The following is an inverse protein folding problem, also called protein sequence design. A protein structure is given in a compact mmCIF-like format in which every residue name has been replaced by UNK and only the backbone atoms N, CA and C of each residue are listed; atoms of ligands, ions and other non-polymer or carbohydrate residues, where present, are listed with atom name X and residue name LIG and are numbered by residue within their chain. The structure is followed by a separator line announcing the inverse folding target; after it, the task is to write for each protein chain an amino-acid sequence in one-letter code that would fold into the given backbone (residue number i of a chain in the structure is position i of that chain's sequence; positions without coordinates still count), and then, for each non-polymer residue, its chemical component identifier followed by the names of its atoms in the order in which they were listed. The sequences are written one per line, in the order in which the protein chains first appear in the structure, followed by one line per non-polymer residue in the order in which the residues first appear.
data_IF_848407037078
#
_entry.id   IF_848407037078
#
_cell.length_a   1.000
_cell.length_b   1.000
_cell.length_c   1.000
_cell.angle_alpha   90.00
_cell.angle_beta   90.00
_cell.angle_gamma   90.00
#
_symmetry.space_group_name_H-M   'P 1'
#
loop_
_entity.id
_entity.type
_entity.pdbx_description
1 polymer ?
#
# COMPACT_ATOMS: atom_id res chain seq x y z
N UNK A 1 3.68 46.51 -27.84
CA UNK A 1 3.92 44.80 -28.01
C UNK A 1 2.66 43.93 -27.53
N UNK A 2 1.89 43.19 -28.42
CA UNK A 2 0.70 42.75 -28.19
C UNK A 2 1.25 41.25 -27.69
N UNK A 3 0.74 41.10 -26.21
CA UNK A 3 0.96 39.90 -25.89
C UNK A 3 -0.02 39.33 -26.54
N UNK A 4 -0.05 38.52 -28.11
CA UNK A 4 -1.55 38.00 -28.61
C UNK A 4 -0.80 36.46 -28.34
N UNK A 5 -1.03 35.79 -27.13
CA UNK A 5 -1.34 34.44 -26.51
C UNK A 5 -2.00 33.80 -27.76
N UNK A 6 -0.66 32.98 -28.65
CA UNK A 6 -1.30 32.51 -29.60
C UNK A 6 -1.90 30.66 -29.41
N UNK A 7 -2.87 30.62 -29.63
CA UNK A 7 -3.72 29.56 -29.01
C UNK A 7 -3.10 28.56 -29.48
N UNK A 8 -2.22 28.09 -30.45
CA UNK A 8 -1.49 27.40 -30.43
C UNK A 8 -0.64 26.70 -29.25
N UNK A 9 0.15 27.39 -29.39
CA UNK A 9 1.26 27.11 -27.99
C UNK A 9 0.21 26.85 -26.53
N UNK A 10 -0.65 27.42 -26.50
CA UNK A 10 -1.63 26.93 -25.55
C UNK A 10 -1.85 25.83 -25.30
N UNK A 11 -2.62 25.14 -26.57
CA UNK A 11 -2.75 23.73 -27.11
C UNK A 11 -1.29 22.79 -26.73
N UNK A 12 -0.53 23.26 -27.50
CA UNK A 12 0.86 22.44 -27.45
C UNK A 12 1.45 22.15 -25.94
N UNK A 13 1.51 23.22 -25.02
CA UNK A 13 1.68 23.72 -23.66
C UNK A 13 0.41 22.33 -22.74
N UNK A 14 -0.74 22.49 -23.39
CA UNK A 14 -1.36 21.81 -22.69
C UNK A 14 -1.13 20.29 -22.91
N UNK A 15 -1.30 19.56 -24.31
CA UNK A 15 -1.06 18.42 -24.80
C UNK A 15 0.69 18.25 -24.60
N UNK A 16 1.66 18.66 -24.20
CA UNK A 16 2.57 18.22 -23.32
C UNK A 16 2.69 18.45 -22.02
N UNK A 17 1.28 18.92 -21.21
CA UNK A 17 0.99 18.78 -19.72
C UNK A 17 0.56 17.34 -19.81
N UNK A 18 -0.84 16.83 -20.69
CA UNK A 18 -1.40 15.91 -20.83
C UNK A 18 -0.35 14.41 -20.73
N UNK A 19 0.11 14.58 -21.92
CA UNK A 19 1.61 13.88 -22.77
C UNK A 19 2.65 13.65 -21.10
N UNK A 20 2.89 14.65 -20.35
CA UNK A 20 3.42 13.90 -19.47
C UNK A 20 3.01 13.74 -17.89
N UNK A 21 1.58 14.04 -18.01
CA UNK A 21 0.84 13.69 -16.85
C UNK A 21 0.63 11.99 -17.46
N UNK A 22 0.51 11.62 -18.79
CA UNK A 22 -0.11 10.21 -19.10
C UNK A 22 1.52 9.19 -19.06
N UNK A 23 2.52 10.23 -19.34
CA UNK A 23 3.69 9.36 -18.81
C UNK A 23 4.21 9.20 -17.87
N UNK A 24 3.67 9.69 -16.62
CA UNK A 24 3.86 9.70 -15.28
C UNK A 24 2.70 8.02 -14.70
N UNK A 25 1.61 8.33 -15.64
CA UNK A 25 0.61 7.02 -15.85
C UNK A 25 0.65 6.04 -15.62
N UNK A 26 1.89 5.49 -16.51
CA UNK A 26 2.45 4.33 -17.18
C UNK A 26 3.67 3.78 -15.76
N UNK A 27 4.75 4.27 -15.00
CA UNK A 27 5.29 4.22 -13.87
C UNK A 27 4.63 3.96 -12.83
N UNK A 28 4.40 2.65 -13.19
CA UNK A 28 3.62 1.94 -11.65
C UNK A 28 3.92 2.38 -10.36
N UNK A 29 5.18 2.85 -10.12
CA UNK A 29 5.46 3.55 -9.12
C UNK A 29 4.55 4.71 -8.31
N UNK A 30 3.85 5.57 -9.18
CA UNK A 30 3.44 6.27 -8.72
C UNK A 30 1.83 6.21 -7.89
N UNK A 31 0.70 4.61 -8.12
CA UNK A 31 -0.21 3.97 -7.71
C UNK A 31 0.12 3.45 -6.39
N UNK A 32 1.40 3.09 -5.88
CA UNK A 32 1.65 2.09 -4.65
C UNK A 32 2.30 3.02 -3.77
N UNK A 33 2.01 2.96 -2.66
CA UNK A 33 2.77 3.32 -1.04
C UNK A 33 3.19 1.56 -0.57
N UNK A 34 4.64 1.86 -0.56
CA UNK A 34 5.31 0.04 -0.23
C UNK A 34 6.00 0.23 1.01
N UNK A 35 6.25 -0.21 2.29
CA UNK A 35 7.00 -0.26 3.36
C UNK A 35 7.92 -1.34 3.47
N UNK A 36 8.98 -1.78 3.21
CA UNK A 36 10.10 -2.45 3.17
C UNK A 36 11.07 -3.05 4.85
N UNK A 37 11.11 -3.78 5.35
CA UNK A 37 11.70 -4.18 6.33
C UNK A 37 12.61 -6.30 5.77
N UNK A 38 14.09 -5.29 6.32
CA UNK A 38 15.08 -6.51 6.37
C UNK A 38 15.47 -6.59 7.22
N UNK A 39 15.15 -7.92 7.86
CA UNK A 39 15.75 -7.99 8.98
C UNK A 39 16.94 -9.33 8.79
N UNK A 40 17.51 -8.92 9.48
CA UNK A 40 19.40 -9.25 9.34
C UNK A 40 19.55 -10.19 10.53
N UNK A 41 18.85 -10.22 11.83
CA UNK A 41 18.45 -10.78 12.83
C UNK A 41 18.66 -12.29 12.98
N UNK A 42 20.02 -13.00 12.95
CA UNK A 42 19.82 -14.59 13.33
C UNK A 42 19.20 -14.90 14.40
N UNK A 43 18.01 -15.94 14.23
CA UNK A 43 17.56 -16.18 15.25
C UNK A 43 18.43 -17.25 16.50
N UNK A 44 18.07 -17.46 17.72
CA UNK A 44 19.09 -17.89 18.73
C UNK A 44 18.37 -19.55 18.17
N UNK A 45 19.78 -20.20 18.59
CA UNK A 45 19.52 -21.84 18.27
C UNK A 45 18.30 -22.44 18.56
N UNK A 46 18.37 -22.08 19.80
CA UNK A 46 17.32 -22.51 21.14
C UNK A 46 15.92 -21.85 20.82
N UNK A 47 15.65 -21.01 19.93
CA UNK A 47 14.58 -20.21 20.02
C UNK A 47 13.03 -21.15 19.25
N UNK A 48 12.33 -20.84 20.41
CA UNK A 48 11.31 -21.47 19.74
C UNK A 48 10.77 -21.18 19.30
N UNK A 49 9.38 -22.05 18.08
CA UNK A 49 8.16 -21.83 16.41
C UNK A 49 7.87 -20.87 16.76
N UNK A 50 6.67 -20.48 18.24
CA UNK A 50 6.24 -18.76 18.68
C UNK A 50 7.09 -17.67 18.72
N UNK A 51 8.63 -17.90 19.36
CA UNK A 51 9.35 -16.83 19.04
C UNK A 51 9.95 -16.64 17.65
N UNK A 52 10.20 -17.27 17.20
CA UNK A 52 10.44 -16.84 15.24
C UNK A 52 9.44 -16.35 14.60
N UNK A 53 8.10 -17.09 15.29
CA UNK A 53 6.86 -16.18 14.27
C UNK A 53 6.76 -14.62 14.67
N UNK A 54 6.67 -14.92 16.29
CA UNK A 54 6.71 -13.34 16.70
C UNK A 54 7.82 -12.19 16.05
N UNK A 55 9.11 -12.90 15.58
CA UNK A 55 10.38 -11.77 15.02
C UNK A 55 9.59 -11.81 13.99
N UNK A 56 9.40 -12.75 13.15
CA UNK A 56 8.65 -12.41 11.67
C UNK A 56 7.53 -11.05 11.64
N UNK A 57 6.56 -11.51 12.91
CA UNK A 57 5.42 -10.63 12.90
C UNK A 57 6.07 -9.38 13.27
N UNK A 58 7.20 -9.02 14.30
CA UNK A 58 7.63 -7.81 14.25
C UNK A 58 8.20 -6.77 12.87
N UNK A 59 8.99 -7.70 12.24
CA UNK A 59 9.64 -7.41 10.97
C UNK A 59 7.78 -6.69 10.29
N UNK A 60 7.34 -7.54 10.00
CA UNK A 60 5.85 -6.88 9.25
C UNK A 60 5.33 -5.81 10.03
N UNK A 61 4.93 -5.60 11.31
CA UNK A 61 4.84 -4.43 11.80
C UNK A 61 5.38 -3.49 11.91
N UNK A 62 7.01 -3.40 11.25
CA UNK A 62 8.09 -1.85 11.01
C UNK A 62 7.89 -1.85 9.65
N UNK A 63 7.78 -2.81 9.13
CA UNK A 63 7.29 -2.59 6.95
C UNK A 63 5.85 -1.95 7.05
N UNK A 64 5.21 -2.63 7.99
CA UNK A 64 3.56 -1.49 7.88
C UNK A 64 3.65 -0.51 8.46
N UNK A 65 4.49 -0.13 9.38
CA UNK A 65 4.93 1.52 10.27
C UNK A 65 5.69 2.30 8.52
N UNK A 66 6.38 1.13 8.37
CA UNK A 66 7.04 2.47 7.07
C UNK A 66 6.24 3.02 6.04
N UNK A 67 5.27 1.87 5.65
CA UNK A 67 4.26 1.84 4.67
C UNK A 67 3.05 2.83 5.20
N UNK A 68 2.52 2.68 6.09
CA UNK A 68 1.71 3.63 6.72
C UNK A 68 1.91 5.37 6.85
N UNK A 69 3.94 5.32 7.26
CA UNK A 69 4.11 6.75 6.98
C UNK A 69 4.82 7.34 6.14
N UNK A 70 4.60 6.69 5.21
CA UNK A 70 5.11 6.64 3.27
C UNK A 70 4.57 8.27 3.05
N UNK A 71 5.54 8.92 2.78
CA UNK A 71 5.20 10.36 1.51
C UNK A 71 3.92 9.87 0.31
N UNK A 72 4.30 8.48 -0.42
CA UNK A 72 3.03 8.19 -1.35
C UNK A 72 1.99 8.31 -0.89
N UNK A 73 1.47 7.84 0.26
CA UNK A 73 0.42 7.59 1.23
C UNK A 73 -0.56 9.05 0.56
N UNK A 74 -0.17 9.92 0.49
CA UNK A 74 -1.12 11.20 0.76
C UNK A 74 -1.21 11.18 -0.74
N UNK A 75 -0.16 11.10 -1.83
CA UNK A 75 -0.95 11.13 -3.16
C UNK A 75 -2.05 10.02 -3.52
N UNK A 76 -1.69 8.72 -2.87
CA UNK A 76 -2.79 7.74 -3.22
C UNK A 76 -4.19 8.26 -2.98
N UNK A 77 -4.36 9.21 -1.19
CA UNK A 77 -5.50 9.44 -0.61
C UNK A 77 -6.17 10.24 -1.40
N UNK A 78 -5.39 11.08 -2.10
CA UNK A 78 -6.41 12.56 -2.94
C UNK A 78 -6.54 11.82 -4.41
N UNK A 79 -6.24 10.70 -4.67
CA UNK A 79 -6.99 9.80 -5.79
C UNK A 79 -8.45 9.85 -5.70
N UNK A 80 -8.97 9.37 -4.46
CA UNK A 80 -10.45 9.09 -4.26
C UNK A 80 -11.32 9.76 -3.09
N UNK A 81 -10.46 11.11 -3.25
CA UNK A 81 -11.18 11.94 -2.35
C UNK A 81 -12.39 12.65 -2.70
N UNK A 82 -12.39 12.47 -4.03
CA UNK A 82 -13.85 12.76 -4.95
C UNK A 82 -15.12 11.60 -4.92
N UNK A 83 -14.45 10.71 -4.22
CA UNK A 83 -15.79 9.46 -4.28
C UNK A 83 -16.68 9.48 -3.17
N UNK A 84 -17.75 9.40 -3.39
CA UNK A 84 -19.08 9.92 -2.81
C UNK A 84 -19.42 11.39 -3.56
N UNK A 85 -18.46 12.02 -4.14
CA UNK A 85 -19.00 13.84 -4.76
C UNK A 85 -19.74 13.56 -6.28
N UNK A 86 -19.30 12.18 -6.55
CA UNK A 86 -19.80 12.36 -7.93
C UNK A 86 -20.59 10.44 -7.79
N UNK A 87 -21.92 10.52 -8.14
CA UNK A 87 -22.52 9.21 -8.59
C UNK A 87 -22.05 8.17 -8.96
N UNK A 88 -21.99 6.62 -8.57
CA UNK A 88 -21.27 5.77 -8.70
C UNK A 88 -20.14 5.44 -8.68
N UNK A 89 -19.30 6.42 -8.38
CA UNK A 89 -18.03 6.73 -8.47
C UNK A 89 -17.46 6.14 -7.11
N UNK A 90 -16.44 4.72 -7.03
CA UNK A 90 -15.76 4.44 -6.31
C UNK A 90 -14.49 4.01 -6.40
N UNK A 91 -13.21 3.22 -5.71
CA UNK A 91 -12.18 3.25 -5.95
C UNK A 91 -11.83 1.59 -5.31
N UNK A 92 -11.54 0.65 -6.13
CA UNK A 92 -10.27 -0.36 -5.83
C UNK A 92 -9.47 -0.65 -5.32
N UNK A 93 -8.81 -1.53 -4.03
CA UNK A 93 -7.47 -1.49 -3.98
C UNK A 93 -7.11 -2.75 -3.36
N UNK A 94 -5.56 -3.04 -3.03
CA UNK A 94 -5.30 -4.14 -2.93
C UNK A 94 -4.07 -3.48 -1.68
N UNK A 95 -4.28 -4.78 -0.83
CA UNK A 95 -3.15 -4.51 0.37
C UNK A 95 -2.28 -5.98 0.11
N UNK A 96 -0.58 -5.91 -0.41
CA UNK A 96 -0.22 -7.46 -0.51
C UNK A 96 0.87 -7.30 0.88
N UNK A 97 0.96 -8.37 1.07
CA UNK A 97 2.06 -8.94 1.88
C UNK A 97 3.15 -9.77 1.07
N UNK A 98 4.33 -9.82 1.25
CA UNK A 98 5.09 -10.72 0.31
C UNK A 98 6.70 -10.77 1.34
N UNK A 99 7.23 -11.90 1.89
CA UNK A 99 7.41 -12.63 2.67
C UNK A 99 9.03 -13.38 1.91
N UNK A 100 10.35 -12.96 1.66
CA UNK A 100 11.32 -13.36 1.44
C UNK A 100 12.48 -14.09 2.03
N UNK A 101 12.73 -15.35 1.60
CA UNK A 101 13.53 -16.00 2.70
C UNK A 101 15.38 -15.62 2.01
N UNK A 102 16.17 -14.50 2.29
CA UNK A 102 17.00 -14.54 1.14
C UNK A 102 18.17 -15.72 1.40
N UNK A 103 18.46 -16.49 2.63
CA UNK A 103 19.51 -17.05 2.52
C UNK A 103 18.60 -18.77 2.29
N UNK A 104 17.99 -18.93 1.90
CA UNK A 104 17.31 -20.51 1.70
C UNK A 104 16.42 -20.17 0.33
N UNK A 105 16.54 -21.53 -0.15
CA UNK A 105 15.75 -21.64 -2.23
C UNK A 105 14.17 -21.86 -1.60
N UNK A 106 13.98 -21.44 -0.45
CA UNK A 106 12.08 -21.74 -0.47
C UNK A 106 11.62 -20.60 -1.21
N UNK A 107 10.31 -20.34 -1.68
CA UNK A 107 9.78 -19.56 -2.20
C UNK A 107 8.86 -18.92 -1.81
N UNK A 108 9.08 -17.28 -2.05
CA UNK A 108 8.65 -16.64 -1.14
C UNK A 108 7.05 -16.93 -0.75
N UNK A 109 6.47 -16.35 -0.03
CA UNK A 109 5.48 -16.45 0.65
C UNK A 109 4.36 -15.18 0.89
N UNK A 110 3.17 -15.40 -0.24
CA UNK A 110 2.96 -14.16 -1.00
C UNK A 110 0.96 -14.37 -0.31
N UNK A 111 0.77 -12.76 -0.02
CA UNK A 111 -0.69 -13.10 -0.02
C UNK A 111 -1.22 -11.59 -0.30
N UNK A 112 -2.63 -11.16 -0.77
CA UNK A 112 -2.97 -10.07 -1.41
C UNK A 112 -4.63 -10.22 -0.21
N UNK A 113 -4.54 -8.94 -0.18
CA UNK A 113 -6.33 -8.76 0.46
C UNK A 113 -7.20 -7.48 -0.55
N UNK A 114 -7.64 -7.38 -1.47
CA UNK A 114 -8.50 -6.32 -2.18
C UNK A 114 -9.72 -5.61 -1.00
N UNK A 115 -9.57 -4.86 -1.59
CA UNK A 115 -10.67 -3.79 -0.36
C UNK A 115 -11.31 -2.82 -1.59
N UNK A 116 -12.30 -2.79 -1.60
CA UNK A 116 -13.53 -1.14 -2.19
C UNK A 116 -13.37 -0.02 -0.69
N UNK A 117 -13.56 0.96 -1.47
CA UNK A 117 -13.74 2.48 -0.98
C UNK A 117 -14.94 3.17 -1.97
N UNK A 118 -16.10 2.81 -0.76
CA UNK A 118 -17.39 3.33 -0.93
C UNK A 118 -17.71 4.74 -0.49
N UNK A 119 -18.86 5.46 -1.01
CA UNK A 119 -19.45 6.30 -0.48
C UNK A 119 -19.50 7.01 1.16
N UNK A 120 -19.61 5.75 1.92
CA UNK A 120 -20.11 5.34 2.88
C UNK A 120 -19.30 5.54 4.13
N UNK A 121 -17.90 4.79 3.49
CA UNK A 121 -15.99 4.66 4.18
C UNK A 121 -16.02 6.59 4.46
N UNK A 122 -15.89 7.46 3.45
CA UNK A 122 -15.69 8.88 3.73
C UNK A 122 -17.10 9.56 5.15
N UNK A 123 -18.08 8.92 4.68
CA UNK A 123 -19.33 9.89 5.52
C UNK A 123 -18.73 8.93 7.13
N UNK A 124 -18.17 7.47 7.42
CA UNK A 124 -18.30 7.57 8.22
C UNK A 124 -16.72 8.24 9.22
N UNK A 125 -15.39 8.31 7.87
CA UNK A 125 -14.26 8.96 8.19
C UNK A 125 -14.58 10.41 8.84
N UNK A 126 -15.30 11.10 7.75
CA UNK A 126 -15.91 12.34 8.73
C UNK A 126 -16.89 12.48 9.95
N UNK A 127 -17.58 11.69 10.28
CA UNK A 127 -17.96 11.47 11.37
C UNK A 127 -16.96 11.02 12.85
N UNK A 128 -15.73 10.38 12.45
CA UNK A 128 -14.83 9.76 13.13
C UNK A 128 -13.88 10.85 13.07
N UNK A 129 -13.23 11.53 12.37
CA UNK A 129 -12.35 13.20 12.52
C UNK A 129 -13.22 13.93 12.87
N UNK A 130 -14.01 14.34 12.93
CA UNK A 130 -14.95 15.85 12.97
C UNK A 130 -14.64 16.93 12.29
N UNK A 131 -13.87 16.17 10.69
CA UNK A 131 -13.27 17.42 9.87
C UNK A 131 -14.52 17.54 8.51
N UNK A 132 -14.28 18.32 7.73
CA UNK A 132 -14.71 18.50 6.36
C UNK A 132 -13.12 18.42 5.58
N UNK A 133 -12.44 18.45 5.88
CA UNK A 133 -11.14 18.10 4.88
C UNK A 133 -11.46 16.91 4.33
N UNK A 134 -11.16 16.34 3.04
CA UNK A 134 -11.22 15.49 2.55
C UNK A 134 -10.04 14.78 2.52
N UNK A 135 -8.91 15.63 2.16
CA UNK A 135 -7.30 14.69 2.58
C UNK A 135 -7.16 14.05 3.41
N UNK A 136 -7.35 14.61 4.68
CA UNK A 136 -7.44 13.90 6.21
C UNK A 136 -8.68 12.68 6.23
N UNK A 137 -9.79 12.65 5.72
CA UNK A 137 -10.23 11.69 5.82
C UNK A 137 -10.18 10.58 4.82
N UNK A 138 -9.83 11.08 3.82
CA UNK A 138 -9.55 9.85 2.48
C UNK A 138 -7.96 9.24 2.95
N UNK A 139 -7.06 9.73 3.73
CA UNK A 139 -5.75 9.34 4.72
C UNK A 139 -6.58 8.29 5.37
N UNK A 140 -7.35 8.83 6.52
CA UNK A 140 -8.27 7.86 7.53
C UNK A 140 -8.65 6.67 6.77
N UNK A 141 -9.19 6.43 5.90
CA UNK A 141 -10.02 5.78 5.26
C UNK A 141 -8.91 4.73 4.55
N UNK A 142 -7.62 5.23 3.94
CA UNK A 142 -6.50 4.10 3.61
C UNK A 142 -5.93 3.22 4.34
N UNK A 143 -5.70 4.50 5.70
CA UNK A 143 -5.44 4.05 6.80
C UNK A 143 -5.42 2.52 7.50
N UNK A 144 -6.62 2.69 7.52
CA UNK A 144 -8.15 1.65 7.94
C UNK A 144 -7.65 0.55 7.34
N UNK A 145 -8.06 0.58 5.66
CA UNK A 145 -7.96 -0.73 4.73
C UNK A 145 -6.61 -1.10 5.16
N UNK A 146 -5.09 -0.50 5.02
CA UNK A 146 -4.13 -0.87 5.02
C UNK A 146 -3.76 -1.66 6.46
N UNK A 147 -4.54 -1.15 7.60
CA UNK A 147 -3.97 -2.25 8.82
C UNK A 147 -4.75 -3.23 8.74
N UNK A 148 -6.10 -3.50 8.21
CA UNK A 148 -7.07 -4.19 8.27
C UNK A 148 -6.62 -5.26 7.46
N UNK A 149 -5.85 -5.02 5.79
CA UNK A 149 -5.54 -5.84 4.83
C UNK A 149 -4.28 -6.61 5.30
N UNK A 150 -3.64 -5.51 6.09
CA UNK A 150 -2.13 -6.77 6.31
C UNK A 150 -2.63 -7.74 7.15
N UNK A 151 -3.42 -7.23 8.43
CA UNK A 151 -3.70 -8.62 9.33
C UNK A 151 -4.29 -9.63 8.40
N UNK A 152 -5.45 -9.20 7.67
CA UNK A 152 -5.50 -9.87 7.01
C UNK A 152 -4.63 -11.37 6.52
N UNK A 153 -4.02 -10.18 5.51
CA UNK A 153 -3.23 -10.87 4.49
C UNK A 153 -2.23 -11.83 5.46
N UNK A 154 -1.66 -11.48 6.66
CA UNK A 154 -0.99 -12.24 7.56
C UNK A 154 -1.38 -13.23 8.04
N UNK A 155 -3.09 -13.36 8.62
CA UNK A 155 -3.41 -14.68 8.90
C UNK A 155 -3.61 -15.77 7.70
N UNK A 156 -3.50 -15.22 6.55
CA UNK A 156 -3.31 -16.17 5.51
C UNK A 156 -1.86 -16.82 5.05
N UNK A 157 -0.99 -15.80 5.56
CA UNK A 157 0.55 -16.40 5.53
C UNK A 157 1.43 -17.00 6.72
N UNK A 158 0.66 -16.79 7.62
CA UNK A 158 1.43 -17.32 9.16
C UNK A 158 1.27 -18.99 9.03
N UNK A 159 0.06 -19.29 8.49
CA UNK A 159 0.45 -21.48 8.73
C UNK A 159 1.77 -21.39 7.82
N UNK A 160 1.74 -20.85 6.48
CA UNK A 160 2.90 -20.77 5.68
C UNK A 160 4.64 -20.80 6.62
N UNK A 161 4.45 -19.97 6.92
CA UNK A 161 5.29 -19.18 7.84
C UNK A 161 6.01 -20.61 9.10
N UNK A 162 4.65 -20.74 9.78
CA UNK A 162 4.96 -21.86 10.35
C UNK A 162 5.72 -23.08 9.68
N UNK A 163 5.60 -23.42 8.52
CA UNK A 163 5.96 -24.30 8.11
C UNK A 163 7.42 -24.21 7.11
N UNK A 164 7.42 -23.15 6.71
CA UNK A 164 8.73 -22.58 6.67
C UNK A 164 10.00 -22.92 7.78
N UNK A 165 9.45 -22.79 9.11
CA UNK A 165 10.32 -23.01 10.18
C UNK A 165 10.45 -24.71 10.72
N UNK A 166 10.02 -25.51 9.92
CA UNK A 166 10.30 -26.45 10.05
C UNK A 166 11.16 -26.96 9.18
N UNK A 167 11.78 -26.35 7.83
CA UNK A 167 12.67 -26.16 6.67
C UNK A 167 13.88 -25.02 7.26
N UNK A 168 13.80 -24.68 8.29
CA UNK A 168 14.34 -24.10 9.17
C UNK A 168 15.02 -22.50 7.89
N UNK A 169 14.00 -22.45 6.75
CA UNK A 169 13.74 -21.19 6.36
C UNK A 169 14.20 -19.77 6.95
N UNK A 170 13.78 -19.37 7.82
CA UNK A 170 14.09 -18.45 9.02
C UNK A 170 15.10 -18.00 9.61
N UNK A 171 15.52 -19.35 9.42
CA UNK A 171 17.12 -18.94 10.09
C UNK A 171 18.54 -18.09 9.52
N UNK A 172 17.50 -17.28 8.34
CA UNK A 172 18.50 -16.39 7.53
C UNK A 172 18.27 -15.15 8.00
N UNK A 173 18.33 -14.46 6.37
CA UNK A 173 17.91 -13.07 6.71
C UNK A 173 16.21 -13.52 5.75
N UNK A 174 15.54 -12.34 6.29
CA UNK A 174 13.91 -12.83 5.95
C UNK A 174 13.73 -10.87 5.47
N UNK A 175 13.33 -10.66 4.19
CA UNK A 175 12.46 -9.45 3.52
C UNK A 175 11.09 -9.60 3.34
N UNK A 176 10.78 -8.64 4.38
CA UNK A 176 9.60 -8.36 4.42
C UNK A 176 8.98 -6.96 3.76
N UNK A 177 7.79 -6.82 2.33
CA UNK A 177 7.36 -5.82 2.20
C UNK A 177 5.99 -6.08 2.37
N UNK A 178 5.31 -4.60 2.50
CA UNK A 178 3.97 -4.37 2.73
C UNK A 178 3.61 -3.37 1.20
N UNK A 179 2.33 -3.89 0.71
CA UNK A 179 2.58 -2.94 -0.81
C UNK A 179 0.74 -2.66 -0.62
N UNK A 180 1.03 -0.93 -0.60
CA UNK A 180 -0.62 -0.81 -0.71
C UNK A 180 -1.20 -0.13 -2.46
N UNK A 181 -2.08 -0.68 -3.41
CA UNK A 181 -2.21 0.14 -4.43
C UNK A 181 -3.75 0.57 -4.60
N UNK A 182 -4.07 1.40 -5.48
CA UNK A 182 -5.41 2.13 -5.37
C UNK A 182 -5.38 2.41 -6.73
N UNK A 183 -7.19 2.01 -7.03
CA UNK A 183 -7.24 2.01 -8.70
C UNK A 183 -8.67 2.83 -8.44
N UNK A 184 -8.96 3.62 -9.37
CA UNK A 184 -10.08 4.59 -9.85
C UNK A 184 -10.79 3.28 -10.28
N UNK A 185 -12.22 3.01 -9.92
CA UNK A 185 -13.26 1.84 -10.54
C UNK A 185 -14.37 2.97 -10.85
N UNK A 186 -14.48 3.16 -12.31
CA UNK A 186 -15.00 4.38 -13.05
C UNK A 186 -14.75 4.97 -13.88
N UNK A 187 -14.29 4.38 -15.19
CA UNK A 187 -14.60 5.11 -16.56
C UNK A 187 -14.60 4.10 -17.51
#
# INVERSE_FOLDING_TARGET
MSFRTNPDRILESIDRARSRDDAGMRAGSDRQASGRELDTEIPDVDATTPERVKRIFKALERAYTTCAQSAALGPLAQRFQAVGDVNEHHARGDVALSIRYLDHARSDDFAMTPFEIVPNDLIEARKATKTTRPDVNALRVLRGHLRTGVMEAWQRVEPRVRDAMRDRADMGHVEIQVTVDIRPAGL
#
